data_IF_443595271952
#
_entry.id   IF_443595271952
#
_cell.length_a   1.000
_cell.length_b   1.000
_cell.length_c   1.000
_cell.angle_alpha   90.00
_cell.angle_beta   90.00
_cell.angle_gamma   90.00
#
_symmetry.space_group_name_H-M   'P 1'
#
loop_
_entity.id
_entity.type
_entity.pdbx_description
1 polymer ?
#
# COMPACT_ATOMS: atom_id res chain seq x y z
N UNK A 1 -9.09 -35.10 -29.08
CA UNK A 1 -8.25 -35.90 -28.07
C UNK A 1 -7.11 -35.60 -28.00
N UNK A 2 -6.21 -33.95 -28.04
CA UNK A 2 -5.00 -34.13 -27.95
C UNK A 2 -4.37 -33.16 -27.08
N UNK A 3 -5.27 -32.52 -25.62
CA UNK A 3 -4.75 -31.97 -24.90
C UNK A 3 -4.18 -32.65 -23.66
N UNK A 4 -4.44 -33.69 -23.60
CA UNK A 4 -4.21 -34.58 -22.07
C UNK A 4 -2.46 -35.10 -22.12
N UNK A 5 -1.82 -34.87 -23.35
CA UNK A 5 0.45 -34.99 -23.63
C UNK A 5 0.70 -33.95 -23.42
N UNK A 6 -0.06 -32.57 -23.03
CA UNK A 6 0.56 -31.20 -23.37
C UNK A 6 0.76 -31.29 -21.42
N UNK A 7 -0.32 -31.92 -20.43
CA UNK A 7 -0.16 -31.97 -19.23
C UNK A 7 0.88 -32.51 -18.67
N UNK A 8 1.30 -33.62 -19.71
CA UNK A 8 2.32 -34.87 -18.77
C UNK A 8 4.14 -34.48 -19.16
N UNK A 9 3.97 -33.42 -19.60
CA UNK A 9 5.54 -32.97 -20.09
C UNK A 9 5.32 -31.92 -19.27
N UNK A 10 4.81 -31.20 -19.23
CA UNK A 10 4.88 -30.22 -18.21
C UNK A 10 5.23 -30.04 -17.14
N UNK A 11 4.35 -31.79 -16.37
CA UNK A 11 4.86 -31.94 -14.81
C UNK A 11 5.83 -32.80 -14.64
N UNK A 12 6.69 -33.24 -15.61
CA UNK A 12 7.82 -33.99 -15.38
C UNK A 12 9.73 -32.75 -15.05
N UNK A 13 8.99 -31.84 -15.98
CA UNK A 13 10.55 -30.53 -15.86
C UNK A 13 10.60 -30.19 -14.51
N UNK A 14 9.49 -30.06 -13.35
CA UNK A 14 9.81 -29.58 -12.14
C UNK A 14 10.23 -30.53 -11.08
N UNK A 15 11.13 -31.68 -11.58
CA UNK A 15 11.65 -32.25 -10.71
C UNK A 15 13.54 -32.27 -10.39
N UNK A 16 13.85 -31.74 -11.23
CA UNK A 16 15.56 -31.43 -11.08
C UNK A 16 15.85 -30.26 -10.53
N UNK A 17 15.49 -29.66 -9.80
CA UNK A 17 16.08 -27.98 -9.84
C UNK A 17 16.42 -27.85 -7.80
N UNK A 18 16.83 -29.32 -7.28
CA UNK A 18 17.19 -29.30 -5.91
C UNK A 18 18.38 -29.67 -5.93
N UNK A 19 19.70 -29.28 -6.11
CA UNK A 19 21.05 -29.59 -5.64
C UNK A 19 22.30 -29.01 -6.17
N UNK A 20 22.24 -27.28 -6.25
CA UNK A 20 23.85 -26.89 -5.88
C UNK A 20 22.86 -25.50 -4.95
N UNK A 21 23.71 -24.94 -4.28
CA UNK A 21 25.43 -25.08 -3.65
C UNK A 21 25.61 -25.10 -2.28
N UNK A 22 27.20 -25.21 -1.99
CA UNK A 22 27.74 -24.65 -0.74
C UNK A 22 27.88 -23.77 -0.06
N UNK A 23 27.76 -23.96 1.57
CA UNK A 23 28.10 -23.15 2.29
C UNK A 23 29.50 -22.99 2.21
N UNK A 24 30.31 -21.70 2.49
CA UNK A 24 31.70 -21.58 3.43
C UNK A 24 31.65 -20.18 4.14
N UNK A 25 32.44 -20.16 4.97
CA UNK A 25 32.55 -19.48 6.32
C UNK A 25 33.62 -18.45 6.53
N UNK A 26 32.81 -17.41 7.55
CA UNK A 26 34.29 -16.39 8.38
C UNK A 26 34.10 -14.96 7.96
N UNK A 27 33.67 -14.04 9.09
CA UNK A 27 34.32 -13.17 9.80
C UNK A 27 35.71 -12.75 9.06
N UNK A 28 36.24 -11.28 9.14
CA UNK A 28 35.47 -9.50 9.75
C UNK A 28 36.35 -8.80 8.96
N UNK A 29 35.19 -7.77 8.68
CA UNK A 29 35.61 -6.29 9.90
C UNK A 29 34.74 -5.08 9.00
N UNK A 30 34.04 -4.21 9.97
CA UNK A 30 34.00 -2.92 10.38
C UNK A 30 34.44 -1.60 8.87
N UNK A 31 33.80 -0.42 8.77
CA UNK A 31 32.41 0.26 9.50
C UNK A 31 32.74 1.54 8.66
N UNK A 32 31.08 2.08 8.39
CA UNK A 32 30.73 3.42 8.57
C UNK A 32 29.45 3.76 7.79
N UNK A 33 28.22 4.04 9.13
CA UNK A 33 27.69 5.05 8.95
C UNK A 33 26.21 5.05 8.17
N UNK A 34 25.08 4.78 7.89
CA UNK A 34 24.05 5.58 8.06
C UNK A 34 22.49 4.65 8.11
N UNK A 35 21.43 5.00 9.10
CA UNK A 35 20.10 4.35 9.28
C UNK A 35 20.27 2.76 9.33
N UNK A 36 20.47 2.40 10.69
CA UNK A 36 20.25 1.60 11.49
C UNK A 36 18.45 1.84 12.04
N UNK A 37 17.47 0.78 10.95
CA UNK A 37 16.53 -0.08 11.35
C UNK A 37 16.27 -1.26 11.34
N UNK A 38 17.36 -2.29 12.36
CA UNK A 38 17.35 -3.39 12.85
C UNK A 38 16.53 -3.70 13.49
N UNK A 39 15.49 -4.02 13.92
CA UNK A 39 14.69 -4.56 15.43
C UNK A 39 15.44 -5.09 15.76
N UNK A 40 16.03 -5.23 17.67
CA UNK A 40 16.84 -6.37 17.81
C UNK A 40 15.76 -7.19 18.54
N UNK A 41 16.88 -9.00 18.45
CA UNK A 41 15.84 -9.94 18.74
C UNK A 41 14.31 -9.86 19.57
N UNK A 42 13.64 -10.06 19.25
CA UNK A 42 12.33 -9.78 21.01
C UNK A 42 12.98 -11.03 21.62
N UNK A 43 13.48 -10.57 22.24
CA UNK A 43 14.29 -11.37 23.57
C UNK A 43 13.10 -11.71 24.95
N UNK A 44 11.79 -11.17 24.56
CA UNK A 44 10.57 -11.33 25.75
C UNK A 44 9.15 -11.32 24.83
N UNK A 45 8.46 -12.32 25.52
CA UNK A 45 7.09 -12.21 24.75
C UNK A 45 6.09 -11.42 24.71
N UNK A 46 6.39 -10.60 25.46
CA UNK A 46 5.91 -8.63 25.57
C UNK A 46 6.37 -8.49 24.66
N UNK A 47 6.69 -7.88 24.21
CA UNK A 47 7.14 -6.80 23.25
C UNK A 47 7.27 -7.38 21.70
N UNK A 48 6.89 -8.62 21.49
CA UNK A 48 6.63 -9.16 20.36
C UNK A 48 5.08 -9.08 20.36
N UNK A 49 4.79 -9.15 21.31
CA UNK A 49 2.75 -8.73 21.86
C UNK A 49 2.44 -7.12 21.17
N UNK A 50 3.51 -6.62 21.85
CA UNK A 50 3.70 -5.25 21.90
C UNK A 50 3.77 -4.78 20.59
N UNK A 51 4.53 -5.03 19.55
CA UNK A 51 4.90 -4.84 18.53
C UNK A 51 3.82 -5.46 17.44
N UNK A 52 3.37 -6.54 17.49
CA UNK A 52 1.93 -6.79 16.80
C UNK A 52 0.40 -6.05 17.02
N UNK A 53 0.37 -5.36 18.27
CA UNK A 53 -0.19 -4.03 18.66
C UNK A 53 0.02 -3.32 18.15
N UNK A 54 0.90 -2.89 17.72
CA UNK A 54 1.55 -1.48 16.81
C UNK A 54 0.98 -1.55 15.83
N UNK A 55 1.46 -2.50 15.35
CA UNK A 55 1.30 -3.14 13.97
C UNK A 55 0.12 -3.24 13.74
N UNK A 56 -0.96 -3.78 14.09
CA UNK A 56 -2.49 -3.84 13.59
C UNK A 56 -2.99 -2.64 14.35
N UNK A 57 -2.67 -1.85 14.79
CA UNK A 57 -3.21 -0.38 15.13
C UNK A 57 -2.65 0.57 13.88
N UNK A 58 -1.43 0.51 13.37
CA UNK A 58 -1.24 0.72 12.03
C UNK A 58 -1.73 0.19 11.17
N UNK A 59 -2.43 -0.71 10.88
CA UNK A 59 -2.68 -1.84 9.88
C UNK A 59 -4.09 -1.37 9.86
N UNK A 60 -4.74 -0.78 10.91
CA UNK A 60 -6.39 -0.50 10.71
C UNK A 60 -6.39 1.48 10.55
N UNK A 61 -5.17 2.34 10.81
CA UNK A 61 -4.82 3.30 10.56
C UNK A 61 -4.62 3.37 9.05
N UNK A 62 -4.48 2.15 8.01
CA UNK A 62 -4.66 1.94 6.27
C UNK A 62 -5.75 2.42 6.51
N UNK A 63 -5.91 3.52 5.61
CA UNK A 63 -7.42 3.91 4.34
C UNK A 63 -7.36 3.07 3.60
N UNK A 64 -8.18 2.46 3.00
CA UNK A 64 -8.74 1.53 1.93
C UNK A 64 -8.22 2.08 0.51
N UNK A 65 -7.27 2.91 0.16
CA UNK A 65 -7.23 3.27 -0.94
C UNK A 65 -7.32 2.67 -2.05
N UNK A 66 -7.17 0.87 -1.74
CA UNK A 66 -6.99 -0.51 -2.51
C UNK A 66 -8.80 -0.58 -3.09
N UNK A 67 -9.49 -0.39 -2.25
CA UNK A 67 -10.97 -0.14 -2.43
C UNK A 67 -11.44 0.66 -3.47
N UNK A 68 -10.99 1.93 -3.27
CA UNK A 68 -11.70 2.63 -4.09
C UNK A 68 -10.56 2.52 -5.79
N UNK A 69 -9.26 2.16 -5.72
CA UNK A 69 -8.67 1.72 -6.78
C UNK A 69 -9.23 0.84 -7.40
N UNK A 70 -10.02 -0.25 -6.88
CA UNK A 70 -10.27 -1.62 -7.23
C UNK A 70 -11.86 -1.23 -7.86
N UNK A 71 -12.49 -0.31 -7.51
CA UNK A 71 -13.64 0.22 -8.14
C UNK A 71 -13.41 1.20 -9.29
N UNK A 72 -12.54 2.25 -9.33
CA UNK A 72 -12.10 2.70 -10.40
C UNK A 72 -11.92 1.32 -11.71
N UNK A 73 -10.75 0.57 -11.14
CA UNK A 73 -10.41 -0.45 -12.58
C UNK A 73 -11.91 -0.90 -12.77
N UNK A 74 -13.07 -1.34 -11.97
CA UNK A 74 -14.24 -2.33 -12.40
C UNK A 74 -14.91 -0.98 -13.16
N UNK A 75 -15.12 0.03 -12.97
CA UNK A 75 -15.80 1.42 -13.74
C UNK A 75 -14.94 1.71 -15.12
N UNK A 76 -13.54 1.64 -15.48
CA UNK A 76 -13.00 1.41 -16.65
C UNK A 76 -13.09 0.30 -17.50
N UNK A 77 -13.74 -0.65 -16.66
CA UNK A 77 -13.57 -2.06 -17.29
C UNK A 77 -15.23 -1.94 -17.94
N UNK A 78 -16.14 -1.39 -17.66
CA UNK A 78 -17.18 -1.82 -18.08
C UNK A 78 -17.85 0.01 -18.47
N UNK A 79 -17.58 1.12 -18.48
CA UNK A 79 -17.88 2.31 -19.30
C UNK A 79 -16.21 2.60 -20.27
N UNK A 80 -15.59 1.28 -20.68
CA UNK A 80 -14.26 1.93 -21.35
C UNK A 80 -13.75 3.30 -21.05
N UNK A 81 -13.97 4.04 -20.06
CA UNK A 81 -13.24 5.16 -19.42
C UNK A 81 -13.21 5.22 -17.96
N UNK A 82 -12.20 6.40 -17.18
CA UNK A 82 -12.37 6.17 -15.99
C UNK A 82 -13.13 7.36 -15.66
N UNK A 83 -13.83 7.35 -14.44
CA UNK A 83 -14.37 8.44 -13.91
C UNK A 83 -14.08 9.78 -13.73
N UNK A 84 -14.86 10.66 -13.89
CA UNK A 84 -14.48 11.98 -13.41
C UNK A 84 -14.51 12.62 -12.31
N UNK A 85 -14.96 12.27 -11.51
CA UNK A 85 -14.69 12.22 -10.12
C UNK A 85 -14.87 11.07 -8.87
N UNK A 86 -14.27 11.05 -8.25
CA UNK A 86 -14.19 9.89 -6.74
C UNK A 86 -16.31 9.63 -6.96
N UNK A 87 -16.93 10.84 -6.86
CA UNK A 87 -18.19 10.44 -6.37
C UNK A 87 -19.16 9.76 -7.57
N UNK A 88 -18.35 9.73 -8.72
CA UNK A 88 -19.33 9.20 -9.79
C UNK A 88 -19.47 7.79 -9.78
N UNK A 89 -18.21 7.25 -8.80
CA UNK A 89 -18.63 5.59 -8.14
C UNK A 89 -19.56 5.11 -7.61
N UNK A 90 -19.75 6.27 -6.61
CA UNK A 90 -21.18 5.89 -5.76
C UNK A 90 -22.57 6.50 -6.63
N UNK A 91 -22.05 7.40 -7.66
CA UNK A 91 -23.77 7.44 -8.53
C UNK A 91 -23.64 6.58 -9.14
N UNK A 92 -23.06 6.71 -9.97
CA UNK A 92 -23.54 6.27 -11.63
C UNK A 92 -23.76 4.10 -11.52
N UNK A 93 -22.83 3.20 -10.93
CA UNK A 93 -23.35 1.69 -10.79
C UNK A 93 -23.31 1.41 -9.52
N UNK A 94 -23.17 2.25 -8.30
CA UNK A 94 -22.74 1.93 -7.00
C UNK A 94 -21.41 0.35 -7.08
N UNK A 95 -20.59 1.34 -7.54
CA UNK A 95 -19.30 0.51 -7.26
C UNK A 95 -18.78 0.38 -5.81
N UNK A 96 -19.08 1.73 -5.27
CA UNK A 96 -18.76 2.08 -3.99
C UNK A 96 -19.75 2.25 -3.07
N UNK A 97 -20.14 1.20 -2.05
CA UNK A 97 -20.94 1.75 -1.38
C UNK A 97 -20.82 3.40 -0.69
N UNK A 98 -19.90 3.51 0.39
CA UNK A 98 -19.03 5.33 0.84
C UNK A 98 -17.90 5.04 0.13
N UNK A 99 -17.41 6.27 -0.18
CA UNK A 99 -16.33 6.62 -0.04
C UNK A 99 -15.54 6.37 1.37
N UNK A 100 -14.64 5.14 2.08
CA UNK A 100 -14.31 5.70 3.42
C UNK A 100 -13.70 7.35 3.52
N UNK A 101 -13.64 7.39 4.97
CA UNK A 101 -13.52 8.69 5.42
C UNK A 101 -11.82 8.78 5.67
N UNK A 102 -11.39 9.92 5.18
CA UNK A 102 -9.73 9.70 5.56
C UNK A 102 -9.48 10.52 6.91
N UNK A 103 -8.52 10.16 7.62
CA UNK A 103 -7.57 10.90 8.94
C UNK A 103 -7.23 12.59 8.85
N UNK A 104 -7.64 13.15 10.22
CA UNK A 104 -7.75 14.53 9.87
C UNK A 104 -6.27 15.25 8.99
N UNK A 105 -6.57 16.00 8.04
CA UNK A 105 -5.25 16.29 7.78
C UNK A 105 -4.75 15.77 6.39
N UNK A 106 -5.47 14.92 5.88
CA UNK A 106 -5.77 14.04 4.54
C UNK A 106 -6.65 14.20 3.86
N UNK A 107 -6.96 14.53 2.52
CA UNK A 107 -7.52 14.64 1.58
C UNK A 107 -7.29 13.71 -0.15
N UNK A 108 -7.95 13.01 -0.31
CA UNK A 108 -8.04 12.68 -1.98
C UNK A 108 -7.31 12.94 -2.96
N UNK A 109 -6.40 12.75 -3.65
CA UNK A 109 -5.75 13.32 -4.88
C UNK A 109 -6.07 12.15 -5.73
N UNK A 110 -7.20 12.44 -7.00
CA UNK A 110 -7.73 11.19 -8.14
C UNK A 110 -7.53 12.19 -9.31
N UNK A 111 -6.67 10.90 -9.98
CA UNK A 111 -6.42 11.58 -11.35
C UNK A 111 -7.20 11.17 -12.28
N UNK A 112 -8.20 11.59 -13.28
CA UNK A 112 -9.18 11.36 -13.86
C UNK A 112 -8.28 10.61 -15.43
N UNK A 113 -7.68 11.01 -15.85
CA UNK A 113 -6.94 10.44 -17.02
C UNK A 113 -6.12 9.10 -16.75
N UNK A 114 -5.67 9.38 -15.85
CA UNK A 114 -4.62 8.02 -15.09
C UNK A 114 -5.71 6.67 -14.35
N UNK A 115 -7.10 7.19 -14.20
CA UNK A 115 -7.51 6.72 -12.77
C UNK A 115 -7.12 6.14 -11.58
N UNK A 116 -6.05 7.00 -11.25
CA UNK A 116 -4.45 6.77 -10.16
C UNK A 116 -5.73 7.54 -8.75
N UNK A 117 -5.73 7.22 -7.63
CA UNK A 117 -6.25 7.73 -6.29
C UNK A 117 -4.88 7.43 -5.39
N UNK A 118 -5.15 8.78 -4.96
CA UNK A 118 -3.66 8.71 -3.53
C UNK A 118 -4.60 9.38 -2.22
N UNK A 119 -3.95 9.02 -0.69
CA UNK A 119 -4.20 10.07 0.22
C UNK A 119 -3.32 10.87 -0.28
N UNK A 120 -3.19 12.28 0.15
CA UNK A 120 -2.30 13.24 0.35
C UNK A 120 -2.82 14.07 1.42
N UNK A 121 -1.40 14.80 2.25
CA UNK A 121 -1.60 15.71 3.36
C UNK A 121 -2.03 17.10 2.09
N UNK A 122 -2.93 17.20 3.28
CA UNK A 122 -4.07 18.82 2.86
C UNK A 122 -2.74 19.77 3.07
N UNK A 123 -2.39 20.51 1.75
CA UNK A 123 -1.67 21.57 2.18
C UNK A 123 -1.98 22.84 3.31
N UNK A 124 -1.74 22.54 4.11
CA UNK A 124 -1.59 23.71 5.41
C UNK A 124 -1.40 24.91 4.59
N UNK A 125 -2.55 25.66 4.41
CA UNK A 125 -1.97 27.12 3.96
C UNK A 125 -1.15 27.65 5.18
N UNK A 126 -0.02 28.67 5.54
CA UNK A 126 0.69 29.01 6.67
C UNK A 126 0.04 29.54 7.18
N UNK A 127 0.08 29.18 8.96
CA UNK A 127 -0.41 29.93 9.43
C UNK A 127 -0.34 31.52 9.13
N UNK A 128 -1.72 32.27 8.85
CA UNK A 128 -1.52 33.47 8.35
C UNK A 128 -0.73 34.52 9.29
N UNK A 129 0.20 35.28 9.01
CA UNK A 129 0.91 35.94 9.67
C UNK A 129 -0.02 36.75 10.49
N UNK A 130 0.73 36.87 12.20
CA UNK A 130 -0.26 37.38 13.34
C UNK A 130 -0.47 38.72 12.83
N UNK A 131 -1.80 39.35 12.70
CA UNK A 131 -1.97 40.24 12.03
C UNK A 131 -1.92 41.46 13.05
N UNK A 132 -0.58 42.37 12.91
CA UNK A 132 -0.39 43.01 14.00
C UNK A 132 -1.25 43.74 14.14
N UNK A 133 -1.78 43.51 15.86
CA UNK A 133 -2.99 44.40 16.50
C UNK A 133 -2.24 46.00 16.69
N UNK A 134 -3.35 46.41 15.47
CA UNK A 134 -3.07 47.82 15.53
C UNK A 134 -3.23 48.72 17.00
N UNK A 135 -2.41 48.92 17.56
CA UNK A 135 -2.23 49.55 18.78
C UNK A 135 -2.88 51.04 18.65
N UNK A 136 -4.53 50.78 19.23
CA UNK A 136 -5.08 52.19 19.54
C UNK A 136 -5.37 52.42 21.07
#
# INVERSE_FOLDING_TARGET
>A
MKKHLFCYTFSSLLAAALFVGCGNNNTAKEENTAAETNPPPAENNVDYLGAMGQAQKQAVKVIDISTIQEAINLFHAEEDRYPESLDELTSAGSYLPSIPELPKGLTYSYNPKTGKVKAVPVPQAPPAPPVPSAAQ
#
